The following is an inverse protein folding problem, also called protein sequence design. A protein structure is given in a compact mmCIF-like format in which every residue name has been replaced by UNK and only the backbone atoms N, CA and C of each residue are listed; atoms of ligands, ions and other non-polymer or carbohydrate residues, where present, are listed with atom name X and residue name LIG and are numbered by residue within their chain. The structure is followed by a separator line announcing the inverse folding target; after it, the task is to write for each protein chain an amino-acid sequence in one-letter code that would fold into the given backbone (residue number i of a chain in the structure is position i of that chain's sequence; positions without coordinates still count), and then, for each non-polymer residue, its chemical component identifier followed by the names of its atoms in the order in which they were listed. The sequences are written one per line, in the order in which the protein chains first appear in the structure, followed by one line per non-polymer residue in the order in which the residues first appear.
data_IF_280236246831
#
_entry.id   IF_280236246831
#
_cell.length_a   1.000
_cell.length_b   1.000
_cell.length_c   1.000
_cell.angle_alpha   90.00
_cell.angle_beta   90.00
_cell.angle_gamma   90.00
#
_symmetry.space_group_name_H-M   'P 1'
#
loop_
_entity.id
_entity.type
_entity.pdbx_description
1 polymer ?
#
# COMPACT_ATOMS: atom_id res chain seq x y z
N UNK A 1 -38.39 -11.65 -1.10
CA UNK A 1 -37.10 -11.38 -2.30
C UNK A 1 -35.82 -11.48 -1.29
N UNK A 2 -35.09 -11.70 -1.80
CA UNK A 2 -33.91 -12.52 -1.23
C UNK A 2 -32.64 -11.15 -1.44
N UNK A 3 -32.37 -10.14 -0.60
CA UNK A 3 -31.90 -9.20 -0.98
C UNK A 3 -30.53 -10.01 -1.14
N UNK A 4 -30.00 -9.58 -2.89
CA UNK A 4 -28.40 -10.57 -3.22
C UNK A 4 -27.45 -9.55 -2.67
N UNK A 5 -26.45 -10.39 -1.83
CA UNK A 5 -25.63 -9.28 -1.37
C UNK A 5 -24.04 -10.23 -2.67
N UNK A 6 -23.34 -9.66 -2.86
CA UNK A 6 -22.49 -9.77 -3.41
C UNK A 6 -21.32 -10.89 -2.41
N UNK A 7 -20.61 -12.07 -2.89
CA UNK A 7 -20.12 -13.18 -2.27
C UNK A 7 -18.96 -11.68 -1.56
N UNK A 8 -18.81 -12.18 0.11
CA UNK A 8 -17.55 -11.77 0.65
C UNK A 8 -16.20 -12.15 0.04
N UNK A 9 -15.75 -11.72 -0.67
CA UNK A 9 -14.10 -12.21 -1.50
C UNK A 9 -12.89 -11.82 -0.72
N UNK A 10 -12.05 -12.87 -1.27
CA UNK A 10 -10.92 -12.39 -0.75
C UNK A 10 -9.84 -12.07 -1.85
N UNK A 11 -9.35 -10.82 -1.73
CA UNK A 11 -8.78 -9.95 -3.07
C UNK A 11 -7.44 -10.40 -2.51
N UNK A 12 -6.99 -10.00 -3.93
CA UNK A 12 -5.24 -10.27 -3.91
C UNK A 12 -5.05 -8.67 -4.04
N UNK A 13 -3.84 -8.06 -3.54
CA UNK A 13 -3.34 -7.41 -3.54
C UNK A 13 -1.99 -6.97 -3.74
N UNK A 14 -0.83 -6.20 -4.14
CA UNK A 14 0.45 -5.46 -4.02
C UNK A 14 0.55 -4.29 -3.72
N UNK A 15 1.36 -4.38 -2.79
CA UNK A 15 2.37 -3.16 -2.83
C UNK A 15 3.66 -3.19 -2.64
N UNK A 16 4.27 -1.71 -3.37
CA UNK A 16 5.33 -0.99 -3.78
C UNK A 16 6.38 -0.94 -2.30
N UNK A 17 7.11 -1.20 -1.51
CA UNK A 17 8.38 -0.88 -1.00
C UNK A 17 9.22 0.10 -1.05
N UNK A 18 9.14 1.36 -1.77
CA UNK A 18 9.73 2.34 -2.11
C UNK A 18 10.34 3.12 -0.84
N UNK A 19 11.92 3.32 -0.58
CA UNK A 19 12.66 3.67 0.51
C UNK A 19 13.50 5.18 0.26
N UNK A 20 13.43 5.99 0.99
CA UNK A 20 13.75 7.52 0.45
C UNK A 20 14.76 7.21 2.29
N UNK A 21 16.26 7.17 2.18
CA UNK A 21 16.64 6.69 3.66
C UNK A 21 15.83 5.45 4.30
N UNK A 22 15.62 5.96 5.63
CA UNK A 22 14.78 5.64 6.49
C UNK A 22 13.42 5.60 6.30
N UNK A 23 12.75 6.38 5.25
CA UNK A 23 11.33 6.90 5.22
C UNK A 23 11.15 5.95 4.25
N UNK A 24 10.05 5.64 4.63
CA UNK A 24 8.84 4.70 3.45
C UNK A 24 7.86 5.58 2.81
N UNK A 25 7.80 5.56 1.54
CA UNK A 25 7.18 5.92 0.90
C UNK A 25 5.33 5.15 1.30
N UNK A 26 4.58 6.30 1.61
CA UNK A 26 3.40 5.86 2.09
C UNK A 26 1.82 6.95 1.70
N UNK A 27 0.73 6.41 1.68
CA UNK A 27 -0.40 6.75 1.78
C UNK A 27 -1.11 6.65 3.13
N UNK A 28 -1.70 8.32 3.26
CA UNK A 28 -2.56 8.24 4.74
C UNK A 28 -4.18 7.21 4.41
N UNK A 29 -4.11 6.55 5.17
CA UNK A 29 -5.37 5.50 5.54
C UNK A 29 -6.04 6.69 6.40
N UNK A 30 -7.30 7.34 6.02
CA UNK A 30 -8.35 8.14 6.80
C UNK A 30 -9.48 7.10 7.25
N UNK A 31 -9.94 7.13 8.61
CA UNK A 31 -11.21 6.39 9.49
C UNK A 31 -12.06 7.76 8.97
N UNK A 32 -13.48 6.94 9.23
CA UNK A 32 -15.30 7.96 8.40
C UNK A 32 -15.07 9.51 9.33
N UNK A 33 -14.61 9.82 9.94
CA UNK A 33 -14.03 11.38 10.30
C UNK A 33 -12.85 11.86 9.93
N UNK A 34 -12.59 11.39 8.38
CA UNK A 34 -11.45 12.10 8.04
C UNK A 34 -10.36 11.99 9.06
N UNK A 35 -10.25 11.33 9.87
CA UNK A 35 -8.62 11.13 10.75
C UNK A 35 -7.37 10.34 10.53
N UNK A 36 -6.18 10.06 10.38
CA UNK A 36 -5.36 9.01 10.09
C UNK A 36 -5.23 8.35 10.72
N UNK A 37 -6.16 7.08 10.63
CA UNK A 37 -6.33 5.70 11.41
C UNK A 37 -4.88 5.21 11.31
N UNK A 38 -3.97 5.00 10.03
CA UNK A 38 -2.54 4.93 9.66
C UNK A 38 -2.33 4.86 8.26
N UNK A 39 -1.47 3.97 8.11
CA UNK A 39 -0.49 4.58 6.53
C UNK A 39 -0.20 3.23 5.69
N UNK A 40 -0.73 3.24 4.14
CA UNK A 40 -0.03 1.69 3.76
C UNK A 40 0.69 2.61 2.68
N UNK A 41 1.53 1.75 1.87
CA UNK A 41 2.55 1.79 0.75
C UNK A 41 1.55 2.09 -0.38
N UNK A 42 1.89 2.66 -1.58
CA UNK A 42 1.29 2.19 -2.57
C UNK A 42 1.09 0.90 -3.25
N UNK A 43 0.18 0.86 -3.93
CA UNK A 43 -0.17 -0.42 -4.80
C UNK A 43 -1.32 -0.29 -4.66
N UNK A 44 -2.41 -1.60 -5.71
CA UNK A 44 -3.69 -1.37 -5.30
C UNK A 44 -3.89 -3.50 -5.27
N UNK A 45 -4.90 -3.62 -6.76
CA UNK A 45 -5.51 -5.08 -6.85
C UNK A 45 -4.90 -5.42 -7.72
N UNK A 46 -4.53 -6.87 -7.65
CA UNK A 46 -4.47 -8.32 -8.76
C UNK A 46 -5.36 -8.47 -9.17
N UNK A 47 -5.14 -7.44 -11.01
CA UNK A 47 -6.82 -7.81 -11.49
C UNK A 47 -6.72 -9.76 -12.54
N UNK A 48 -7.73 -9.83 -12.50
CA UNK A 48 -8.01 -11.27 -12.90
C UNK A 48 -6.91 -11.75 -14.46
N UNK A 49 -6.75 -12.84 -14.43
CA UNK A 49 -5.32 -12.75 -15.21
C UNK A 49 -4.32 -12.28 -15.34
N UNK A 50 -3.99 -11.27 -14.54
CA UNK A 50 -2.64 -10.42 -14.17
C UNK A 50 -1.90 -11.16 -12.85
N UNK A 51 -0.82 -11.11 -13.39
CA UNK A 51 0.23 -11.45 -12.53
C UNK A 51 0.66 -10.26 -11.26
N UNK A 52 1.31 -10.78 -10.03
CA UNK A 52 1.25 -9.61 -9.10
C UNK A 52 2.72 -8.63 -9.34
N UNK A 53 3.62 -9.08 -10.18
CA UNK A 53 4.57 -7.97 -11.51
C UNK A 53 3.84 -7.47 -12.17
N UNK A 54 3.36 -7.94 -12.87
CA UNK A 54 2.42 -6.72 -13.61
C UNK A 54 1.01 -5.70 -13.01
N UNK A 55 1.01 -6.41 -11.99
CA UNK A 55 0.24 -5.79 -11.49
C UNK A 55 0.56 -4.25 -10.52
N UNK A 56 2.16 -4.93 -9.78
CA UNK A 56 2.78 -3.80 -9.30
C UNK A 56 3.38 -2.44 -10.36
N UNK A 57 3.58 -2.91 -11.19
CA UNK A 57 3.77 -2.07 -12.51
C UNK A 57 2.86 -1.37 -13.12
N UNK A 58 1.46 -1.57 -13.07
CA UNK A 58 0.50 -0.84 -13.65
C UNK A 58 0.18 -0.11 -12.60
N UNK A 59 0.17 -0.48 -11.22
CA UNK A 59 -0.41 0.41 -10.41
C UNK A 59 0.14 1.56 -9.62
N UNK A 60 1.74 1.51 -9.92
CA UNK A 60 2.38 1.98 -9.86
C UNK A 60 2.82 3.28 -10.99
N UNK A 61 1.57 2.79 -12.65
CA UNK A 61 2.19 3.94 -13.31
C UNK A 61 0.79 4.57 -13.05
N UNK A 62 -0.41 4.14 -13.15
CA UNK A 62 -1.55 4.84 -12.85
C UNK A 62 -1.71 5.80 -11.43
N UNK A 63 -1.08 5.30 -9.98
CA UNK A 63 -0.90 6.12 -9.53
C UNK A 63 0.13 7.06 -9.55
N UNK A 64 1.78 6.93 -9.73
CA UNK A 64 2.71 7.66 -9.17
C UNK A 64 3.57 8.85 -10.81
N UNK A 65 2.74 7.94 -11.87
CA UNK A 65 3.26 7.76 -13.56
C UNK A 65 4.45 7.43 -13.53
N UNK A 66 4.69 6.26 -13.10
CA UNK A 66 6.42 6.19 -13.02
C UNK A 66 6.54 4.16 -13.12
N UNK A 67 7.09 3.89 -13.65
CA UNK A 67 7.70 2.62 -13.43
C UNK A 67 8.31 2.37 -12.57
N UNK A 68 8.53 0.92 -11.72
CA UNK A 68 9.77 0.64 -10.70
C UNK A 68 10.28 -1.16 -11.15
N UNK A 69 11.23 -1.18 -10.64
CA UNK A 69 12.09 -2.37 -9.95
C UNK A 69 12.22 -3.10 -8.94
N UNK A 70 11.42 -4.44 -8.86
CA UNK A 70 11.80 -5.42 -7.72
C UNK A 70 13.58 -4.87 -7.44
N UNK A 71 13.82 -5.04 -5.62
CA UNK A 71 15.22 -5.09 -5.16
C UNK A 71 15.20 -5.84 -4.44
N UNK A 72 13.79 -6.40 -3.71
CA UNK A 72 13.73 -7.52 -3.19
C UNK A 72 13.12 -8.65 -3.13
N UNK A 73 13.46 -9.70 -2.48
CA UNK A 73 11.92 -11.02 -2.35
C UNK A 73 10.48 -10.22 -1.78
N UNK A 74 9.25 -11.10 -2.78
CA UNK A 74 7.86 -11.20 -1.89
C UNK A 74 8.24 -11.44 -0.82
N UNK A 75 7.53 -10.60 -0.16
CA UNK A 75 6.70 -11.01 1.56
C UNK A 75 5.21 -11.15 1.27
N UNK A 76 4.96 -11.77 2.09
CA UNK A 76 2.86 -12.08 1.52
C UNK A 76 2.75 -11.95 2.89
N UNK A 77 1.54 -11.22 3.05
CA UNK A 77 0.49 -10.99 4.37
C UNK A 77 -0.54 -11.59 4.27
N UNK A 78 -1.34 -11.99 5.03
CA UNK A 78 -2.99 -12.45 5.24
C UNK A 78 -3.30 -11.28 6.05
N UNK A 79 -4.35 -10.52 5.68
CA UNK A 79 -5.15 -9.46 6.46
C UNK A 79 -6.46 -9.47 6.28
N UNK A 80 -6.96 -9.90 7.46
CA UNK A 80 -8.21 -10.14 7.52
C UNK A 80 -8.42 -9.03 8.95
N UNK A 81 -9.04 -8.07 8.37
CA UNK A 81 -9.38 -6.50 9.56
C UNK A 81 -10.94 -6.66 9.10
N UNK A 82 -11.50 -5.22 10.10
CA UNK A 82 -12.74 -4.95 9.81
C UNK A 82 -12.30 -3.42 9.68
N UNK A 83 -13.04 -2.69 8.42
CA UNK A 83 -13.57 -1.74 7.95
C UNK A 83 -14.85 -0.99 7.88
N UNK A 84 -15.40 -0.14 8.73
CA UNK A 84 -17.00 0.09 8.60
C UNK A 84 -17.79 -0.97 9.24
N UNK A 85 -17.42 -1.66 9.49
CA UNK A 85 -18.65 -2.59 10.87
C UNK A 85 -18.47 -4.04 9.22
N UNK A 86 -17.67 -3.96 7.88
CA UNK A 86 -17.50 -4.67 6.90
C UNK A 86 -16.38 -5.31 7.44
N UNK A 87 -16.31 -6.60 7.61
CA UNK A 87 -14.90 -7.86 7.32
C UNK A 87 -14.26 -7.62 5.78
N UNK A 88 -13.04 -7.49 6.03
CA UNK A 88 -12.44 -7.48 4.69
C UNK A 88 -11.31 -8.84 4.71
N UNK A 89 -10.98 -9.19 3.73
CA UNK A 89 -9.75 -10.49 3.89
C UNK A 89 -9.01 -10.01 2.48
N UNK A 90 -7.33 -9.78 2.41
CA UNK A 90 -6.47 -9.25 1.82
C UNK A 90 -5.59 -10.57 2.11
N UNK A 91 -4.69 -10.82 0.64
CA UNK A 91 -3.29 -11.55 0.56
C UNK A 91 -2.29 -10.32 -0.07
N UNK A 92 -1.89 -10.44 0.64
CA UNK A 92 -1.01 -8.96 0.15
C UNK A 92 0.67 -9.37 -0.25
N UNK A 93 0.76 -9.03 -1.55
CA UNK A 93 2.12 -9.00 -1.78
C UNK A 93 2.98 -7.91 -1.78
N UNK A 94 3.82 -7.90 -0.94
CA UNK A 94 4.84 -6.76 -0.95
C UNK A 94 6.29 -7.20 -0.99
N UNK A 95 6.89 -5.99 -1.79
CA UNK A 95 8.36 -6.12 -2.31
C UNK A 95 9.34 -4.70 -2.83
N UNK A 96 10.14 -4.95 -2.03
CA UNK A 96 10.98 -3.42 -1.81
C UNK A 96 11.15 -3.34 -3.43
N UNK A 97 11.25 -1.97 -3.93
CA UNK A 97 11.19 -1.31 -4.91
C UNK A 97 12.03 -0.14 -5.40
N UNK A 98 12.42 0.20 -6.58
CA UNK A 98 13.59 1.49 -6.72
C UNK A 98 12.39 1.89 -7.93
N UNK A 99 12.11 3.33 -7.28
CA UNK A 99 10.80 4.21 -8.69
C UNK A 99 11.89 4.69 -9.91
N UNK A 100 11.48 4.53 -10.89
CA UNK A 100 12.69 5.02 -12.35
C UNK A 100 12.11 6.34 -12.47
N UNK A 101 11.67 6.87 -11.66
CA UNK A 101 11.21 8.61 -11.71
C UNK A 101 12.22 9.38 -10.16
N UNK A 102 13.49 9.33 -10.36
CA UNK A 102 14.16 9.96 -9.55
C UNK A 102 13.32 11.08 -8.94
N UNK A 103 12.86 12.14 -9.05
CA UNK A 103 12.79 13.34 -9.11
C UNK A 103 11.54 13.16 -7.67
N UNK A 104 10.29 12.05 -7.89
CA UNK A 104 9.69 11.55 -6.92
C UNK A 104 10.33 11.76 -5.39
N UNK A 105 11.99 10.90 -5.51
CA UNK A 105 12.46 11.04 -4.11
C UNK A 105 12.60 12.55 -3.99
N UNK A 106 12.80 13.44 -4.67
CA UNK A 106 12.88 15.06 -4.03
C UNK A 106 11.77 15.61 -3.38
N UNK A 107 10.50 15.20 -3.64
CA UNK A 107 9.21 15.23 -3.56
C UNK A 107 8.98 15.07 -1.87
N UNK A 108 8.29 16.10 -0.94
CA UNK A 108 8.01 15.56 -0.04
C UNK A 108 6.49 15.14 0.34
N UNK A 109 5.67 15.58 -0.99
CA UNK A 109 4.21 15.23 -1.10
C UNK A 109 4.09 15.02 -2.39
N UNK A 110 3.57 13.68 -2.41
CA UNK A 110 3.46 13.13 -3.61
C UNK A 110 1.76 13.11 -3.93
N UNK A 111 1.10 13.83 -4.89
CA UNK A 111 -0.25 13.65 -4.63
C UNK A 111 -0.65 13.05 -6.29
N UNK A 112 -1.77 12.19 -6.10
CA UNK A 112 -2.56 11.28 -7.44
C UNK A 112 -3.60 10.67 -6.71
N UNK A 113 -4.50 10.18 -8.10
CA UNK A 113 -5.80 9.68 -7.64
C UNK A 113 -6.11 8.60 -8.17
N UNK A 114 -6.67 7.96 -7.57
CA UNK A 114 -7.25 6.33 -6.98
C UNK A 114 -8.53 6.42 -8.38
N UNK A 115 -8.24 4.86 -9.00
CA UNK A 115 -9.22 4.60 -10.35
C UNK A 115 -10.72 5.11 -10.32
N UNK A 116 -10.96 5.55 -8.92
CA UNK A 116 -12.47 5.87 -8.90
C UNK A 116 -12.34 7.82 -8.86
N UNK A 117 -11.12 8.24 -9.01
CA UNK A 117 -11.35 9.76 -8.62
C UNK A 117 -10.51 10.36 -7.55
N UNK A 118 -10.64 9.32 -6.80
CA UNK A 118 -10.37 9.76 -5.05
C UNK A 118 -8.77 10.44 -5.06
N UNK A 119 -8.77 11.94 -4.48
CA UNK A 119 -7.34 12.19 -4.28
C UNK A 119 -6.47 11.84 -3.07
N UNK A 120 -5.36 11.12 -3.59
CA UNK A 120 -4.52 10.48 -2.69
C UNK A 120 -3.80 10.76 -2.17
N UNK A 121 -2.84 11.28 -1.14
CA UNK A 121 -1.45 11.91 -0.98
C UNK A 121 -0.76 10.92 -0.17
N UNK A 122 0.58 10.57 -0.73
CA UNK A 122 1.41 10.08 -0.80
C UNK A 122 2.95 11.30 0.24
N UNK A 123 2.93 10.40 1.28
CA UNK A 123 4.10 11.26 1.76
C UNK A 123 5.51 10.06 2.43
N UNK A 124 6.45 10.71 2.21
CA UNK A 124 7.96 9.44 3.20
C UNK A 124 7.72 9.81 4.52
N UNK A 125 7.66 8.52 5.40
CA UNK A 125 7.03 8.62 6.51
C UNK A 125 8.14 7.15 6.89
N UNK A 126 8.89 7.65 8.47
CA UNK A 126 9.29 6.58 8.94
C UNK A 126 8.52 5.75 9.95
N UNK A 127 8.57 4.66 9.34
CA UNK A 127 8.23 3.73 9.97
C UNK A 127 7.86 3.57 11.56
N UNK A 128 8.87 3.86 12.11
CA UNK A 128 9.37 4.37 13.64
C UNK A 128 8.96 5.22 14.26
N UNK A 129 8.10 6.16 13.96
CA UNK A 129 8.22 7.58 14.59
C UNK A 129 6.71 7.79 13.91
N UNK A 130 5.90 6.63 13.42
CA UNK A 130 4.42 7.22 13.40
C UNK A 130 3.34 7.97 14.39
N UNK A 131 2.58 8.72 14.22
CA UNK A 131 1.56 9.26 15.22
C UNK A 131 1.26 7.78 15.72
N UNK A 132 1.08 8.32 17.71
CA UNK A 132 0.42 7.37 18.32
C UNK A 132 -1.27 6.90 17.94
N UNK A 133 -1.38 5.52 17.86
CA UNK A 133 -2.32 5.29 17.38
C UNK A 133 -2.24 5.15 16.10
N UNK A 134 -1.56 5.61 15.08
CA UNK A 134 -1.57 5.33 13.65
C UNK A 134 -0.78 4.31 13.12
N UNK A 135 -1.61 3.12 12.87
CA UNK A 135 -1.00 1.78 12.15
C UNK A 135 0.16 1.64 11.01
N UNK A 136 0.56 1.08 10.60
CA UNK A 136 1.20 0.41 8.99
C UNK A 136 0.37 -0.91 8.61
N UNK A 137 -0.32 -0.51 7.63
CA UNK A 137 -0.87 -1.16 6.57
C UNK A 137 -0.06 -1.88 5.81
N UNK A 138 -0.43 -3.20 5.65
CA UNK A 138 -1.32 -4.65 6.38
C UNK A 138 -1.19 -5.05 7.37
N UNK A 139 -1.55 -5.63 8.14
CA UNK A 139 -1.06 -6.39 9.87
C UNK A 139 -0.17 -7.24 9.59
N UNK A 140 0.75 -6.71 10.07
CA UNK A 140 2.41 -7.56 10.20
C UNK A 140 3.61 -7.12 9.73
N UNK A 141 3.03 -6.26 8.52
CA UNK A 141 3.85 -5.19 7.66
C UNK A 141 5.16 -4.36 8.77
N UNK A 142 4.54 -4.01 10.15
CA UNK A 142 5.88 -3.15 10.70
C UNK A 142 6.82 -4.23 11.79
N UNK A 143 5.72 -5.75 11.93
CA UNK A 143 6.85 -6.59 12.25
C UNK A 143 8.05 -6.97 11.51
N UNK A 144 7.27 -7.41 10.33
CA UNK A 144 8.09 -7.80 9.17
C UNK A 144 9.12 -6.55 9.16
N UNK A 145 9.10 -4.99 8.69
CA UNK A 145 9.95 -4.21 8.73
C UNK A 145 11.21 -4.21 9.87
N UNK A 146 10.67 -4.27 11.20
CA UNK A 146 11.55 -4.26 12.22
C UNK A 146 12.74 -5.82 12.48
N UNK A 147 12.38 -6.31 11.62
CA UNK A 147 13.19 -7.46 11.37
C UNK A 147 14.27 -7.51 10.67
N UNK A 148 14.05 -6.50 9.71
CA UNK A 148 15.37 -6.37 8.67
C UNK A 148 16.32 -5.97 8.76
N UNK A 149 17.70 -6.52 8.13
CA UNK A 149 19.00 -5.75 8.78
C UNK A 149 18.96 -4.05 8.16
N UNK A 150 19.73 -3.80 8.80
CA UNK A 150 20.00 -2.27 8.55
C UNK A 150 20.60 -1.96 7.08
N UNK A 151 20.07 -1.10 5.95
CA UNK A 151 20.12 -0.95 4.61
C UNK A 151 21.48 -0.19 4.42
#
# INVERSE_FOLDING_TARGET
MTTWRPPQQIRVKVIGLAWRGDALLAVEVLDDRGRIKGVRPPGGSVAFGESREQALDREFREELGCGVTMTGPWTVFENIYRHEGALGHEIVFAADIRLHDAALYDRDVIRFSEDDGTACTARWLRPAALPDGAALFPDGLAAALAHRPER
#
